data_IF_514890967655
#
_entry.id   IF_514890967655
#
_cell.length_a   1.000
_cell.length_b   1.000
_cell.length_c   1.000
_cell.angle_alpha   90.00
_cell.angle_beta   90.00
_cell.angle_gamma   90.00
#
_symmetry.space_group_name_H-M   'P 1'
#
loop_
_entity.id
_entity.type
_entity.pdbx_description
1 polymer ?
#
# COMPACT_ATOMS: atom_id res chain seq x y z
N UNK A 1 -6.71 -24.56 -20.89
CA UNK A 1 -7.60 -23.35 -20.43
C UNK A 1 -7.08 -22.27 -19.90
N UNK A 2 -7.43 -20.49 -20.56
CA UNK A 2 -7.12 -19.99 -20.23
C UNK A 2 -7.64 -19.39 -19.25
N UNK A 3 -7.34 -18.69 -17.80
CA UNK A 3 -8.08 -18.14 -16.88
C UNK A 3 -8.14 -16.39 -17.42
N UNK A 4 -9.66 -16.11 -17.14
CA UNK A 4 -10.47 -14.19 -17.25
C UNK A 4 -9.94 -14.37 -16.03
N UNK A 5 -9.23 -12.94 -15.99
CA UNK A 5 -9.26 -11.97 -14.45
C UNK A 5 -10.89 -11.04 -14.47
N UNK A 6 -10.89 -10.91 -13.42
CA UNK A 6 -12.44 -10.12 -13.16
C UNK A 6 -11.84 -9.09 -12.18
N UNK A 7 -11.34 -7.85 -12.60
CA UNK A 7 -10.93 -6.59 -11.87
C UNK A 7 -11.36 -5.78 -11.35
N UNK A 8 -11.14 -5.12 -10.43
CA UNK A 8 -11.22 -3.52 -9.54
C UNK A 8 -11.12 -2.90 -10.24
N UNK A 9 -12.00 -1.74 -10.37
CA UNK A 9 -11.20 -0.60 -10.97
C UNK A 9 -11.01 0.76 -9.92
N UNK A 10 -9.76 1.30 -9.88
CA UNK A 10 -9.40 2.70 -8.41
C UNK A 10 -9.43 3.61 -9.56
N UNK A 11 -9.33 4.35 -8.85
CA UNK A 11 -9.06 6.32 -8.97
C UNK A 11 -7.56 5.89 -8.82
N UNK A 12 -6.60 6.65 -9.34
CA UNK A 12 -5.13 6.79 -9.74
C UNK A 12 -4.49 7.79 -8.92
N UNK A 13 -3.54 7.81 -8.69
CA UNK A 13 -2.81 8.90 -8.11
C UNK A 13 -2.03 9.46 -8.85
N UNK A 14 -1.07 11.05 -9.19
CA UNK A 14 -0.62 11.68 -9.60
C UNK A 14 0.63 12.32 -9.23
N UNK A 15 0.74 12.32 -7.70
CA UNK A 15 1.59 12.70 -6.40
C UNK A 15 1.99 11.63 -6.38
N UNK A 16 3.63 11.46 -6.26
CA UNK A 16 4.63 10.75 -6.04
C UNK A 16 4.95 10.15 -4.86
N UNK A 17 4.60 9.25 -4.75
CA UNK A 17 5.04 8.40 -3.20
C UNK A 17 6.14 8.03 -2.74
N UNK A 18 7.44 8.67 -3.89
CA UNK A 18 8.88 8.60 -3.18
C UNK A 18 8.84 8.69 -1.93
N UNK A 19 9.44 7.87 -1.22
CA UNK A 19 10.44 8.93 0.06
C UNK A 19 9.34 9.02 0.72
N UNK A 20 7.86 8.67 0.86
CA UNK A 20 7.05 8.59 1.89
C UNK A 20 7.13 8.23 3.00
N UNK A 21 7.42 9.07 4.12
CA UNK A 21 7.89 7.78 5.56
C UNK A 21 6.33 7.73 6.64
N UNK A 22 5.35 8.08 6.10
CA UNK A 22 4.25 8.36 6.99
C UNK A 22 2.93 8.01 6.32
N UNK A 23 1.80 7.63 6.75
CA UNK A 23 0.46 7.62 5.69
C UNK A 23 -0.04 8.74 5.38
N UNK A 24 0.28 10.26 6.17
CA UNK A 24 -0.04 11.26 5.79
C UNK A 24 0.29 12.27 4.71
N UNK A 25 2.14 11.41 4.01
CA UNK A 25 2.36 11.73 2.68
C UNK A 25 1.90 11.45 1.39
N UNK A 26 0.96 10.07 1.87
CA UNK A 26 0.80 9.45 0.64
C UNK A 26 -0.46 10.33 0.31
N UNK A 27 -0.97 10.38 -1.40
CA UNK A 27 -2.22 10.32 -1.86
C UNK A 27 -3.26 9.45 -1.16
N UNK A 28 -4.42 10.07 -0.68
CA UNK A 28 -5.95 9.15 -0.22
C UNK A 28 -6.01 7.94 -0.92
N UNK A 29 -6.10 8.25 -2.80
CA UNK A 29 -6.61 7.56 -2.83
C UNK A 29 -5.55 5.56 -3.19
N UNK A 30 -4.44 5.92 -3.03
CA UNK A 30 -3.23 5.59 -2.89
C UNK A 30 -3.46 4.37 -1.27
N UNK A 31 -3.72 5.57 -0.34
CA UNK A 31 -4.18 4.74 0.93
C UNK A 31 -5.00 3.70 0.50
N UNK A 32 -6.64 4.66 0.26
CA UNK A 32 -7.72 3.56 -0.29
C UNK A 32 -7.48 2.55 -1.32
N UNK A 33 -6.83 2.24 -2.15
CA UNK A 33 -5.95 0.78 -2.99
C UNK A 33 -5.10 -0.10 -1.93
N UNK A 34 -4.11 0.38 -0.72
CA UNK A 34 -3.72 -0.17 0.17
C UNK A 34 -4.98 -1.17 1.06
N UNK A 35 -5.81 -0.31 1.17
CA UNK A 35 -6.98 -0.95 2.30
C UNK A 35 -7.71 -2.33 1.40
N UNK A 36 -7.96 -1.50 0.35
CA UNK A 36 -8.58 -2.94 -0.60
C UNK A 36 -7.70 -4.02 -0.86
N UNK A 37 -6.43 -3.96 -0.73
CA UNK A 37 -5.27 -5.44 -0.59
C UNK A 37 -6.07 -5.71 0.01
N UNK A 38 -5.58 -5.27 1.52
CA UNK A 38 -5.56 -5.89 3.04
C UNK A 38 -7.19 -6.51 2.91
N UNK A 39 -8.47 -5.68 2.30
CA UNK A 39 -9.25 -6.59 2.54
C UNK A 39 -9.45 -7.95 2.13
N UNK A 40 -8.87 -7.92 0.41
CA UNK A 40 -9.25 -9.01 -0.37
C UNK A 40 -8.55 -9.91 0.34
N UNK A 41 -7.11 -9.95 0.95
CA UNK A 41 -6.16 -10.95 1.19
C UNK A 41 -6.62 -11.10 2.87
N UNK A 42 -7.46 -10.74 3.43
CA UNK A 42 -7.76 -10.48 5.07
C UNK A 42 -6.52 -10.39 5.93
N UNK A 43 -5.79 -10.01 5.48
CA UNK A 43 -4.26 -9.92 6.48
C UNK A 43 -3.85 -8.10 6.08
N UNK A 44 -2.97 -7.30 7.48
CA UNK A 44 -2.60 -6.38 7.34
C UNK A 44 -1.32 -6.44 6.60
N UNK A 45 -1.53 -4.63 5.61
CA UNK A 45 -0.01 -4.65 5.02
C UNK A 45 1.03 -4.34 6.83
N UNK A 46 1.87 -5.05 7.07
CA UNK A 46 2.87 -4.49 7.67
C UNK A 46 3.77 -3.17 7.73
N UNK A 47 4.36 -3.59 6.49
CA UNK A 47 5.19 -2.47 6.15
C UNK A 47 5.02 -2.28 4.37
N UNK A 48 5.15 -0.69 4.38
CA UNK A 48 5.37 0.02 3.02
C UNK A 48 6.70 0.52 2.38
N UNK A 49 7.49 -0.11 1.35
CA UNK A 49 8.69 0.58 0.53
C UNK A 49 7.93 1.24 -0.56
N UNK A 50 8.83 2.43 0.12
CA UNK A 50 8.40 3.78 -1.25
C UNK A 50 9.38 4.35 -1.84
N UNK A 51 10.44 4.01 -1.32
CA UNK A 51 11.70 3.88 -2.11
C UNK A 51 13.38 3.13 -1.75
N UNK A 52 14.18 2.93 -2.65
CA UNK A 52 15.57 1.64 -2.42
C UNK A 52 15.78 2.03 -0.82
N UNK A 53 15.81 3.56 -0.76
CA UNK A 53 16.33 3.63 0.56
C UNK A 53 15.81 3.11 1.65
N UNK A 54 16.88 2.67 2.60
CA UNK A 54 16.31 1.77 4.19
C UNK A 54 15.41 2.76 4.77
N UNK A 55 15.19 3.76 4.81
CA UNK A 55 14.08 4.81 5.65
C UNK A 55 13.04 5.13 4.76
N UNK A 56 13.23 5.15 3.80
CA UNK A 56 12.07 5.41 2.73
C UNK A 56 11.10 3.70 3.12
N UNK A 57 10.70 3.68 4.37
CA UNK A 57 9.26 2.40 4.66
C UNK A 57 8.47 2.91 5.71
N UNK A 58 7.27 2.80 5.10
CA UNK A 58 6.41 2.90 6.42
C UNK A 58 5.95 1.59 7.31
N UNK A 59 6.72 2.07 8.43
CA UNK A 59 5.83 1.03 9.38
C UNK A 59 4.56 1.11 9.59
N UNK A 60 3.46 0.27 8.75
CA UNK A 60 1.86 0.17 8.90
C UNK A 60 1.34 -0.37 10.35
N UNK A 61 2.27 -1.61 10.82
CA UNK A 61 2.26 -2.27 11.70
C UNK A 61 3.62 -3.07 12.19
N UNK A 62 3.82 -2.96 13.67
CA UNK A 62 5.26 -3.43 14.16
C UNK A 62 5.09 -4.97 13.74
N UNK A 63 5.41 -5.54 13.23
CA UNK A 63 5.60 -6.88 13.17
C UNK A 63 6.40 -7.91 14.25
N UNK A 64 6.68 -6.88 15.02
CA UNK A 64 7.11 -7.94 16.50
C UNK A 64 6.83 -7.09 17.57
N UNK A 65 5.65 -6.28 17.23
CA UNK A 65 5.12 -5.81 18.80
C UNK A 65 3.64 -6.56 19.21
N UNK A 66 3.69 -7.03 20.61
CA UNK A 66 2.38 -7.63 20.83
C UNK A 66 1.01 -7.35 20.35
#
# INVERSE_FOLDING_TARGET
AGVEPIYESFEGWQQSTQGARSYKELPATAIKYIRRIEELIEAPVALLSTSPDRDDTILMRDPFAD
#
